data_IF_205603755466
#
_entry.id   IF_205603755466
#
_cell.length_a   1.000
_cell.length_b   1.000
_cell.length_c   1.000
_cell.angle_alpha   90.00
_cell.angle_beta   90.00
_cell.angle_gamma   90.00
#
_symmetry.space_group_name_H-M   'P 1'
#
loop_
_entity.id
_entity.type
_entity.pdbx_description
1 polymer ?
#
# COMPACT_ATOMS: atom_id res chain seq x y z
N UNK A 1 25.75 -32.61 -10.24
CA UNK A 1 25.02 -32.02 -8.86
C UNK A 1 25.09 -30.47 -8.43
N UNK A 2 24.57 -29.33 -8.72
CA UNK A 2 24.87 -28.69 -7.67
C UNK A 2 24.00 -27.94 -7.39
N UNK A 3 23.78 -28.01 -5.89
CA UNK A 3 22.66 -27.37 -5.47
C UNK A 3 22.91 -26.05 -4.85
N UNK A 4 22.58 -24.98 -5.90
CA UNK A 4 22.69 -23.77 -5.53
C UNK A 4 21.53 -23.93 -4.73
N UNK A 5 21.61 -23.85 -3.78
CA UNK A 5 20.67 -22.75 -2.52
C UNK A 5 21.26 -21.40 -2.46
N UNK A 6 21.00 -20.25 -3.05
CA UNK A 6 20.68 -19.42 -3.08
C UNK A 6 19.85 -19.00 -2.12
N UNK A 7 20.01 -19.02 -1.04
CA UNK A 7 19.34 -18.39 0.13
C UNK A 7 18.90 -17.29 0.03
N UNK A 8 17.56 -16.53 -0.31
CA UNK A 8 16.76 -15.69 -0.44
C UNK A 8 16.94 -15.09 1.03
N UNK A 9 17.97 -13.93 1.14
CA UNK A 9 18.04 -13.83 2.84
C UNK A 9 16.79 -12.51 2.80
N UNK A 10 15.83 -12.50 3.97
CA UNK A 10 14.98 -11.26 3.89
C UNK A 10 15.94 -9.71 3.96
N UNK A 11 15.05 -9.18 3.13
CA UNK A 11 15.97 -8.20 2.62
C UNK A 11 14.81 -6.97 2.16
N UNK A 12 15.29 -5.68 2.58
CA UNK A 12 13.99 -4.45 2.86
C UNK A 12 14.61 -3.73 1.91
N UNK A 13 14.05 -2.75 0.78
CA UNK A 13 14.31 -1.92 -0.39
C UNK A 13 13.76 -0.59 -0.19
N UNK A 14 13.87 0.15 -0.13
CA UNK A 14 13.10 1.51 -0.46
C UNK A 14 13.02 1.86 -2.06
N UNK A 15 11.66 1.77 -2.67
CA UNK A 15 11.55 2.03 -4.07
C UNK A 15 10.12 2.60 -4.65
N UNK A 16 10.47 3.28 -5.80
CA UNK A 16 9.01 3.91 -6.16
C UNK A 16 8.45 2.96 -6.43
N UNK A 17 7.09 3.23 -6.64
CA UNK A 17 5.88 2.78 -6.11
C UNK A 17 5.56 2.13 -7.80
N UNK A 18 6.29 3.09 -9.06
CA UNK A 18 6.31 3.02 -10.04
C UNK A 18 7.78 2.36 -10.57
N UNK A 19 7.56 1.39 -11.30
CA UNK A 19 8.86 0.53 -12.01
C UNK A 19 9.91 1.34 -12.67
N UNK A 20 10.83 1.41 -12.64
CA UNK A 20 11.61 2.12 -12.98
C UNK A 20 11.94 3.78 -13.10
N UNK A 21 11.30 3.95 -11.99
CA UNK A 21 11.28 5.59 -11.56
C UNK A 21 12.15 5.55 -10.58
N UNK A 22 13.09 6.73 -10.94
CA UNK A 22 13.88 7.05 -9.59
C UNK A 22 13.57 7.50 -8.36
N UNK A 23 14.35 7.58 -7.65
CA UNK A 23 13.50 7.69 -6.07
C UNK A 23 13.17 9.07 -6.25
N UNK A 24 14.28 9.99 -6.01
CA UNK A 24 14.58 11.14 -6.60
C UNK A 24 13.06 11.88 -6.92
N UNK A 25 12.61 11.24 -7.98
CA UNK A 25 11.04 11.92 -8.81
C UNK A 25 10.00 11.50 -8.18
N UNK A 26 10.06 10.10 -7.42
CA UNK A 26 8.89 9.59 -7.14
C UNK A 26 8.13 10.27 -6.29
N UNK A 27 6.75 10.37 -6.78
CA UNK A 27 5.28 11.06 -5.98
C UNK A 27 5.50 10.03 -4.76
N UNK A 28 5.60 8.38 -5.16
CA UNK A 28 5.32 7.34 -4.37
C UNK A 28 6.67 6.39 -3.71
N UNK A 29 6.57 6.54 -3.15
CA UNK A 29 7.64 5.39 -2.37
C UNK A 29 6.98 4.34 -1.58
N UNK A 30 7.97 2.95 -1.77
CA UNK A 30 7.06 2.08 -1.35
C UNK A 30 8.27 1.05 -0.24
N UNK A 31 7.88 0.82 0.65
CA UNK A 31 9.15 -0.28 1.25
C UNK A 31 8.57 -1.72 1.20
N UNK A 32 9.66 -2.30 0.08
CA UNK A 32 9.60 -3.96 -0.24
C UNK A 32 10.55 -4.91 0.46
N UNK A 33 9.82 -5.62 1.27
CA UNK A 33 10.59 -6.59 1.73
C UNK A 33 10.44 -7.76 0.52
N UNK A 34 11.15 -8.86 0.87
CA UNK A 34 11.88 -9.92 0.02
C UNK A 34 12.41 -11.00 0.74
N UNK A 35 12.14 -12.46 -0.06
CA UNK A 35 13.31 -13.18 0.43
C UNK A 35 12.42 -14.05 1.85
N UNK A 36 11.51 -14.12 2.08
CA UNK A 36 10.81 -14.57 3.04
C UNK A 36 10.38 -15.97 3.32
N UNK A 37 10.34 -17.16 4.21
CA UNK A 37 10.27 -18.31 4.17
C UNK A 37 8.65 -18.69 4.32
N UNK A 38 7.69 -17.51 4.66
CA UNK A 38 6.62 -17.99 5.58
C UNK A 38 6.08 -16.17 4.88
N UNK A 39 4.64 -16.41 4.83
CA UNK A 39 3.55 -15.13 5.18
C UNK A 39 4.02 -14.32 6.21
N UNK A 40 3.64 -15.21 7.77
CA UNK A 40 4.18 -15.13 8.95
C UNK A 40 5.75 -14.13 8.82
N UNK A 41 6.88 -14.70 8.85
CA UNK A 41 7.90 -14.05 8.96
C UNK A 41 7.83 -12.88 7.71
N UNK A 42 6.89 -12.59 7.13
CA UNK A 42 6.80 -11.55 6.18
C UNK A 42 6.33 -10.42 6.54
N UNK A 43 5.22 -10.66 7.43
CA UNK A 43 4.18 -9.89 8.47
C UNK A 43 5.28 -9.26 9.53
N UNK A 44 5.43 -10.03 10.47
CA UNK A 44 6.58 -9.73 11.70
C UNK A 44 7.57 -8.65 10.91
N UNK A 45 7.87 -9.02 9.97
CA UNK A 45 9.19 -8.00 9.60
C UNK A 45 8.77 -6.91 9.09
N UNK A 46 7.68 -6.48 8.26
CA UNK A 46 6.75 -5.46 7.89
C UNK A 46 6.15 -4.56 8.95
N UNK A 47 5.92 -5.57 10.05
CA UNK A 47 5.46 -5.05 10.99
C UNK A 47 6.56 -4.15 11.50
N UNK A 48 7.80 -4.58 12.25
CA UNK A 48 8.76 -4.38 13.08
C UNK A 48 9.07 -2.75 11.86
N UNK A 49 8.92 -2.69 10.32
CA UNK A 49 8.94 -1.94 9.63
C UNK A 49 8.28 -0.94 10.08
N UNK A 50 7.16 -1.30 10.24
CA UNK A 50 6.36 0.22 10.18
C UNK A 50 6.04 0.86 11.50
N UNK A 51 6.37 0.26 12.60
CA UNK A 51 6.68 0.80 13.87
C UNK A 51 8.38 1.21 14.10
N UNK A 52 9.08 0.99 13.59
CA UNK A 52 10.16 1.84 13.21
C UNK A 52 9.89 3.08 12.57
N UNK A 53 9.33 3.42 11.50
CA UNK A 53 8.55 4.16 10.40
C UNK A 53 7.57 5.50 11.68
N UNK A 54 6.73 4.71 12.39
CA UNK A 54 5.85 5.49 12.76
C UNK A 54 6.84 6.10 13.99
N UNK A 55 7.98 5.72 14.85
CA UNK A 55 9.06 6.12 16.06
C UNK A 55 9.97 7.13 14.92
N UNK A 56 10.24 7.00 13.92
CA UNK A 56 11.20 7.68 12.81
C UNK A 56 10.05 9.22 12.94
N UNK A 57 8.72 9.10 12.10
CA UNK A 57 8.17 10.33 12.07
C UNK A 57 7.98 10.92 13.13
N UNK A 58 7.57 10.47 14.28
CA UNK A 58 6.68 10.83 15.82
C UNK A 58 8.25 11.84 15.89
N UNK A 59 9.49 11.14 15.94
CA UNK A 59 10.86 11.96 16.24
C UNK A 59 10.68 13.23 15.04
N UNK A 60 10.57 13.48 14.54
CA UNK A 60 10.11 14.12 13.52
C UNK A 60 9.50 15.16 13.04
N UNK A 61 8.18 15.38 14.01
CA UNK A 61 6.88 15.61 13.86
C UNK A 61 6.08 15.98 12.97
N UNK A 62 6.15 14.39 12.14
CA UNK A 62 6.14 14.38 11.20
C UNK A 62 4.45 13.30 10.83
N UNK A 63 2.95 13.91 10.89
CA UNK A 63 1.84 13.55 10.63
C UNK A 63 1.92 12.29 9.36
N UNK A 64 1.40 11.24 9.60
CA UNK A 64 0.85 10.72 8.51
C UNK A 64 0.19 9.15 8.97
N UNK A 65 -0.75 8.55 8.31
CA UNK A 65 -1.65 7.44 8.41
C UNK A 65 -1.09 6.34 7.88
N UNK A 66 -1.04 5.34 9.31
CA UNK A 66 -0.69 4.08 9.32
C UNK A 66 -1.56 2.91 9.20
N UNK A 67 -2.71 3.27 8.54
CA UNK A 67 -4.14 2.01 8.08
C UNK A 67 -5.07 2.00 9.19
N UNK A 68 -4.81 3.20 10.44
CA UNK A 68 -6.16 3.18 10.79
C UNK A 68 -7.50 3.65 10.27
N UNK A 69 -7.06 4.57 9.67
CA UNK A 69 -8.19 5.35 8.72
C UNK A 69 -8.62 5.34 7.45
N UNK A 70 -7.55 3.98 7.07
CA UNK A 70 -8.07 3.75 5.72
C UNK A 70 -8.98 3.26 4.64
N UNK A 71 -9.72 3.29 3.88
CA UNK A 71 -10.80 2.65 3.11
C UNK A 71 -10.29 1.64 3.06
N UNK A 72 -10.94 0.20 3.04
CA UNK A 72 -10.80 -0.83 2.57
C UNK A 72 -11.35 -0.78 0.80
N UNK A 73 -10.10 -1.58 0.10
CA UNK A 73 -10.32 -1.07 -1.38
C UNK A 73 -11.90 -0.75 -1.79
N UNK A 74 -11.55 -0.02 -3.19
CA UNK A 74 -12.88 -0.08 -4.29
C UNK A 74 -13.28 -1.24 -4.92
N UNK A 75 -12.10 -2.36 -5.00
CA UNK A 75 -12.11 -3.43 -5.99
C UNK A 75 -12.76 -4.38 -5.88
N UNK A 76 -13.56 -5.02 -5.52
CA UNK A 76 -14.76 -6.08 -5.22
C UNK A 76 -13.58 -7.67 -6.19
N UNK A 77 -13.76 -8.41 -5.10
CA UNK A 77 -13.15 -9.86 -5.86
C UNK A 77 -13.81 -10.22 -7.36
N UNK A 78 -14.89 -9.90 -7.68
CA UNK A 78 -15.33 -10.00 -9.02
C UNK A 78 -14.78 -9.48 -10.06
N UNK A 79 -14.18 -7.81 -10.15
CA UNK A 79 -13.33 -6.73 -10.41
C UNK A 79 -12.24 -7.31 -10.66
N UNK A 80 -11.48 -8.06 -9.53
CA UNK A 80 -10.24 -8.34 -9.91
C UNK A 80 -9.97 -9.49 -11.11
N UNK A 81 -10.68 -10.48 -10.47
CA UNK A 81 -10.61 -11.48 -11.51
C UNK A 81 -11.36 -10.92 -13.04
N UNK A 82 -12.32 -10.27 -13.14
CA UNK A 82 -11.95 -9.78 -14.00
C UNK A 82 -10.79 -9.04 -14.60
N UNK A 83 -9.97 -8.47 -14.00
CA UNK A 83 -8.66 -7.49 -14.68
C UNK A 83 -7.99 -8.83 -14.86
N UNK A 84 -7.63 -9.69 -14.47
CA UNK A 84 -6.67 -11.18 -14.11
C UNK A 84 -7.29 -11.91 -15.60
N UNK A 85 -8.30 -11.79 -15.84
CA UNK A 85 -9.09 -12.30 -17.06
C UNK A 85 -8.32 -11.59 -18.25
N UNK A 86 -8.58 -10.49 -17.82
CA UNK A 86 -8.14 -9.52 -19.17
C UNK A 86 -6.52 -9.32 -19.48
N UNK A 87 -5.55 -9.22 -18.11
CA UNK A 87 -4.46 -8.79 -18.40
C UNK A 87 -3.40 -10.38 -18.23
N UNK A 88 -4.17 -11.49 -17.72
CA UNK A 88 -3.22 -12.72 -17.84
C UNK A 88 -2.34 -12.85 -16.71
N UNK A 89 -2.60 -11.99 -15.80
CA UNK A 89 -1.79 -11.84 -14.69
C UNK A 89 -2.35 -12.07 -13.40
N UNK A 90 -1.98 -12.43 -12.51
CA UNK A 90 -2.63 -12.01 -10.80
C UNK A 90 -2.53 -10.72 -10.81
N UNK A 91 -4.18 -9.80 -10.00
CA UNK A 91 -4.37 -8.95 -9.90
C UNK A 91 -4.93 -9.14 -8.04
N UNK A 92 -4.03 -8.12 -6.90
CA UNK A 92 -4.41 -7.86 -5.99
C UNK A 92 -4.47 -6.30 -5.69
N UNK A 93 -5.48 -6.82 -4.67
CA UNK A 93 -6.15 -4.92 -4.23
C UNK A 93 -4.64 -4.72 -3.17
N UNK A 94 -4.25 -2.96 -3.68
CA UNK A 94 -3.25 -2.55 -3.02
C UNK A 94 -4.00 -1.75 -1.74
N UNK A 95 -3.77 -2.98 -1.03
CA UNK A 95 -3.92 -2.65 0.59
C UNK A 95 -2.88 -1.34 1.37
N UNK A 96 -3.61 -0.74 2.01
CA UNK A 96 -3.12 0.37 2.31
C UNK A 96 -2.16 -0.10 3.73
N UNK A 97 -1.19 0.74 3.51
CA UNK A 97 0.06 0.46 4.70
C UNK A 97 0.57 -0.89 5.01
N UNK A 98 0.23 -1.89 4.49
CA UNK A 98 1.39 -3.11 5.30
C UNK A 98 0.33 -4.34 4.56
N UNK A 99 0.78 -4.99 3.36
CA UNK A 99 0.57 -6.07 2.79
C UNK A 99 1.31 -6.86 2.50
N UNK A 100 1.53 -8.31 2.86
CA UNK A 100 1.78 -9.49 2.28
C UNK A 100 1.44 -10.27 1.38
N UNK A 101 2.18 -10.51 0.22
CA UNK A 101 1.98 -11.64 -0.58
C UNK A 101 2.93 -12.30 -1.13
N UNK A 102 2.39 -13.49 -2.01
CA UNK A 102 3.23 -14.54 -2.73
C UNK A 102 4.15 -13.92 -3.69
N UNK A 103 4.98 -13.82 -4.64
CA UNK A 103 6.11 -13.04 -5.15
C UNK A 103 6.21 -14.08 -6.77
N UNK A 104 5.65 -15.32 -6.30
CA UNK A 104 5.39 -16.39 -7.80
C UNK A 104 4.21 -16.91 -7.67
N UNK A 105 3.56 -16.94 -8.95
CA UNK A 105 4.12 -15.65 -9.93
C UNK A 105 4.37 -14.21 -10.04
N UNK A 106 4.67 -13.25 -10.03
CA UNK A 106 4.46 -11.75 -9.65
C UNK A 106 2.85 -10.99 -9.77
N UNK A 107 2.81 -11.03 -8.86
CA UNK A 107 1.49 -9.63 -9.27
C UNK A 107 1.38 -8.69 -9.73
N UNK A 108 0.52 -8.45 -10.02
CA UNK A 108 0.43 -6.82 -10.04
C UNK A 108 -1.14 -6.10 -9.09
N UNK A 109 -0.44 -4.72 -8.79
CA UNK A 109 -1.77 -4.49 -8.35
C UNK A 109 -2.76 -3.52 -8.73
N UNK A 110 -4.22 -3.94 -8.42
CA UNK A 110 -5.31 -2.80 -9.30
C UNK A 110 -5.44 -0.95 -7.65
N UNK A 111 -4.71 -0.09 -8.53
CA UNK A 111 -4.59 0.77 -7.87
C UNK A 111 -6.06 1.58 -8.10
N UNK A 112 -6.87 2.88 -7.80
CA UNK A 112 -7.68 3.85 -8.46
C UNK A 112 -7.31 4.96 -7.38
N UNK A 113 -7.30 6.20 -8.58
CA UNK A 113 -7.13 7.73 -8.31
C UNK A 113 -8.16 8.43 -8.27
N UNK A 114 -8.56 8.65 -7.12
CA UNK A 114 -10.11 9.28 -7.38
C UNK A 114 -9.93 10.80 -7.00
N UNK A 115 -9.80 11.82 -7.59
CA UNK A 115 -9.96 13.48 -7.21
C UNK A 115 -11.73 13.52 -6.69
N UNK A 116 -12.11 13.51 -5.86
CA UNK A 116 -13.73 13.98 -5.80
C UNK A 116 -14.04 15.16 -4.63
N UNK A 117 -14.12 16.26 -5.57
CA UNK A 117 -13.94 17.44 -4.99
C UNK A 117 -16.02 17.45 -4.85
N UNK A 118 -16.69 17.92 -3.54
CA UNK A 118 -17.90 18.06 -3.02
C UNK A 118 -18.28 19.12 -2.69
N UNK A 119 -18.87 20.25 -3.41
CA UNK A 119 -19.79 21.50 -2.98
C UNK A 119 -20.32 21.55 -2.34
N UNK A 120 -20.67 22.15 -1.87
CA UNK A 120 -21.57 22.42 -0.25
C UNK A 120 -22.27 24.07 -0.64
N UNK A 121 -23.55 24.54 -0.85
CA UNK A 121 -23.61 25.57 -1.18
C UNK A 121 -23.50 26.59 0.29
N UNK A 122 -23.50 27.82 -0.25
CA UNK A 122 -22.96 28.91 1.09
C UNK A 122 -24.27 28.60 2.32
N UNK A 123 -25.70 28.77 2.01
CA UNK A 123 -27.05 28.77 2.86
C UNK A 123 -26.86 27.66 3.31
N UNK A 124 -26.56 25.81 2.91
CA UNK A 124 -26.65 24.81 3.59
C UNK A 124 -25.44 24.96 4.49
N UNK A 125 -24.27 25.75 4.43
CA UNK A 125 -23.47 26.15 5.73
C UNK A 125 -24.00 26.71 6.66
N UNK A 126 -24.31 27.67 6.34
CA UNK A 126 -25.00 29.10 7.53
C UNK A 126 -26.00 28.28 7.76
N UNK A 127 -27.10 27.66 7.72
CA UNK A 127 -28.33 26.41 8.44
C UNK A 127 -27.57 26.17 9.02
N UNK A 128 -26.48 24.70 8.95
CA UNK A 128 -25.97 23.54 9.75
C UNK A 128 -24.93 24.30 10.90
N UNK A 129 -24.60 25.66 10.68
CA UNK A 129 -23.29 26.18 11.64
C UNK A 129 -24.84 26.54 12.26
N UNK A 130 -26.14 27.05 12.13
CA UNK A 130 -26.48 27.63 13.28
C UNK A 130 -27.45 26.88 14.29
N UNK A 131 -27.29 25.73 13.77
CA UNK A 131 -28.39 24.22 14.69
C UNK A 131 -27.08 23.72 15.12
N UNK A 132 -25.92 24.13 15.45
CA UNK A 132 -24.44 23.58 15.86
C UNK A 132 -24.16 24.08 17.28
N UNK A 133 -25.48 25.24 18.06
CA UNK A 133 -25.27 25.79 18.69
C UNK A 133 -26.40 26.67 18.82
#
# INVERSE_FOLDING_TARGET
MAFNSCGLQPRITLCSKKKGFPIKDAEELVLRGDGYSSEEEARIAGEQVRDAAILAFARLHIGADFGNFAPKSCFTNAGLQMLEKQTGTRILNDVHCLMTFETDPPPQFATSEVNAILTKGPEKFIQAFRLSF
#
